data_IF_621528183100
#
_entry.id   IF_621528183100
#
_cell.length_a   1.000
_cell.length_b   1.000
_cell.length_c   1.000
_cell.angle_alpha   90.00
_cell.angle_beta   90.00
_cell.angle_gamma   90.00
#
_symmetry.space_group_name_H-M   'P 1'
#
loop_
_entity.id
_entity.type
_entity.pdbx_description
1 polymer ?
#
# COMPACT_ATOMS: atom_id res chain seq x y z
N UNK A 1 0.61 -8.40 6.37
CA UNK A 1 0.94 -7.51 7.72
C UNK A 1 -0.41 -7.69 8.51
N UNK A 2 -0.41 -7.80 9.75
CA UNK A 2 -0.76 -8.67 10.91
C UNK A 2 -2.06 -7.27 11.63
N UNK A 3 -3.50 -7.25 10.97
CA UNK A 3 -3.81 -6.21 12.12
C UNK A 3 -4.71 -6.70 13.00
N UNK A 4 -4.37 -6.25 14.50
CA UNK A 4 -4.67 -6.56 15.89
C UNK A 4 -6.10 -5.71 16.15
N UNK A 5 -6.54 -6.08 17.22
CA UNK A 5 -8.04 -5.72 17.52
C UNK A 5 -7.88 -4.16 17.79
N UNK A 6 -8.63 -3.59 17.49
CA UNK A 6 -8.55 -1.77 17.97
C UNK A 6 -7.22 -1.28 16.41
N UNK A 7 -6.90 -1.33 15.69
CA UNK A 7 -5.93 -1.47 14.36
C UNK A 7 -6.62 -1.31 13.39
N UNK A 8 -6.10 -0.50 12.46
CA UNK A 8 -7.28 -0.65 10.83
C UNK A 8 -6.13 -0.33 10.17
N UNK A 9 -6.37 -0.42 8.53
CA UNK A 9 -6.00 -0.19 7.53
C UNK A 9 -6.51 1.43 7.36
N UNK A 10 -5.16 2.32 6.93
CA UNK A 10 -5.15 3.48 7.12
C UNK A 10 -5.03 4.15 5.40
N UNK A 11 -4.24 3.78 4.60
CA UNK A 11 -4.08 4.50 3.02
C UNK A 11 -3.11 3.26 2.66
N UNK A 12 -3.95 3.09 0.99
CA UNK A 12 -2.76 2.04 0.16
C UNK A 12 -2.24 3.26 -0.88
N UNK A 13 -0.99 3.41 -1.14
CA UNK A 13 -0.49 4.29 -1.90
C UNK A 13 -0.10 3.12 -2.65
N UNK A 14 -0.26 3.14 -4.73
CA UNK A 14 0.32 2.32 -5.88
C UNK A 14 0.84 3.68 -6.63
N UNK A 15 1.84 3.22 -6.84
CA UNK A 15 3.06 4.40 -8.27
C UNK A 15 3.37 3.23 -9.25
N UNK A 16 3.12 3.13 -10.45
CA UNK A 16 3.13 2.81 -11.74
C UNK A 16 4.10 3.62 -12.97
N UNK A 17 5.26 3.75 -12.30
CA UNK A 17 6.09 4.40 -12.71
C UNK A 17 6.40 4.06 -14.20
N UNK A 18 6.74 4.73 -15.82
CA UNK A 18 6.62 4.15 -17.00
C UNK A 18 7.96 3.10 -17.24
N UNK A 19 8.59 3.29 -16.55
CA UNK A 19 9.89 2.96 -15.67
C UNK A 19 9.54 1.65 -15.22
N UNK A 20 8.91 0.44 -16.34
CA UNK A 20 8.85 -1.06 -15.67
C UNK A 20 7.51 -1.42 -16.11
N UNK A 21 6.50 -0.83 -16.78
CA UNK A 21 5.61 -1.27 -17.28
C UNK A 21 4.71 -1.91 -17.96
N UNK A 22 6.08 -2.34 -18.77
CA UNK A 22 6.16 -3.85 -19.77
C UNK A 22 6.03 -5.01 -18.84
N UNK A 23 6.30 -4.80 -17.41
CA UNK A 23 6.05 -6.37 -16.51
C UNK A 23 4.73 -5.51 -15.45
N UNK A 24 4.14 -4.97 -15.74
CA UNK A 24 2.64 -4.29 -14.79
C UNK A 24 3.38 -3.89 -13.59
N UNK A 25 5.01 -3.36 -13.57
CA UNK A 25 5.55 -3.13 -12.14
C UNK A 25 4.58 -1.86 -11.89
N UNK A 26 4.08 -2.42 -9.96
CA UNK A 26 4.05 -1.20 -9.02
C UNK A 26 4.84 -0.96 -7.67
N UNK A 27 4.69 -0.08 -7.62
CA UNK A 27 5.67 0.18 -6.24
C UNK A 27 4.75 0.24 -5.17
N UNK A 28 4.44 0.00 -4.63
CA UNK A 28 3.22 -0.41 -3.17
C UNK A 28 3.47 0.15 -1.88
N UNK A 29 2.79 0.86 -1.17
CA UNK A 29 3.15 1.14 -0.05
C UNK A 29 1.62 0.93 1.05
N UNK A 30 1.63 0.38 2.06
CA UNK A 30 0.43 -0.31 2.81
C UNK A 30 0.74 0.31 3.83
N UNK A 31 -0.09 0.92 4.76
CA UNK A 31 -0.24 1.97 6.26
C UNK A 31 -1.23 1.14 7.08
N UNK A 32 -1.00 0.69 8.19
CA UNK A 32 -2.25 0.48 9.25
C UNK A 32 -1.88 1.71 10.40
N UNK A 33 -3.04 2.28 10.88
CA UNK A 33 -2.84 3.06 12.58
C UNK A 33 -3.11 1.67 13.31
N UNK A 34 -1.72 1.66 14.02
CA UNK A 34 -1.71 1.40 15.39
C UNK A 34 -2.74 2.05 16.38
N UNK A 35 -3.33 1.64 17.68
CA UNK A 35 -3.88 1.71 18.97
C UNK A 35 -3.69 3.31 19.47
N UNK A 36 -2.43 3.42 19.11
CA UNK A 36 -1.75 4.81 20.38
C UNK A 36 -2.03 5.70 18.77
N UNK A 37 -2.42 5.45 17.61
CA UNK A 37 -2.12 6.77 16.74
C UNK A 37 -1.42 6.62 15.28
N UNK A 38 -0.14 6.05 16.02
CA UNK A 38 1.22 5.83 15.12
C UNK A 38 0.41 4.95 13.78
N UNK A 39 1.71 4.96 12.63
CA UNK A 39 1.61 4.12 11.72
C UNK A 39 2.44 2.57 11.24
N UNK A 40 2.14 1.67 10.86
CA UNK A 40 3.23 0.94 10.53
C UNK A 40 2.34 0.82 9.41
N UNK A 41 3.68 0.52 8.45
CA UNK A 41 3.90 0.40 7.30
C UNK A 41 5.08 -0.58 6.73
N UNK A 42 4.10 -0.86 5.62
CA UNK A 42 4.92 -1.85 4.59
C UNK A 42 4.91 -1.70 3.03
N UNK A 43 6.01 -1.59 2.65
CA UNK A 43 6.55 -0.86 1.27
C UNK A 43 7.00 -2.18 0.44
N UNK A 44 6.92 -2.39 -0.92
CA UNK A 44 7.45 -3.55 -2.04
C UNK A 44 6.95 -3.22 -2.97
N UNK A 45 8.05 -3.81 -4.13
CA UNK A 45 7.53 -4.18 -5.31
C UNK A 45 6.48 -4.99 -5.73
N UNK A 46 5.51 -4.90 -6.62
CA UNK A 46 4.74 -5.69 -6.93
C UNK A 46 4.99 -6.08 -8.77
N UNK A 47 4.88 -6.90 -9.60
CA UNK A 47 4.97 -7.03 -10.89
C UNK A 47 4.47 -8.71 -11.04
N UNK A 48 3.81 -8.38 -12.52
CA UNK A 48 3.49 -9.65 -12.62
C UNK A 48 4.89 -10.58 -13.95
N UNK A 49 5.24 -11.69 -13.54
CA UNK A 49 5.74 -12.56 -14.12
C UNK A 49 5.33 -13.82 -15.26
N UNK A 50 5.55 -13.65 -15.99
CA UNK A 50 4.88 -15.25 -16.67
C UNK A 50 3.18 -15.20 -15.78
N UNK A 51 2.42 -14.45 -15.71
CA UNK A 51 1.45 -14.54 -15.42
C UNK A 51 0.90 -14.83 -13.66
N UNK A 52 2.50 -14.93 -13.04
CA UNK A 52 2.58 -14.72 -11.84
C UNK A 52 2.67 -13.55 -10.84
N UNK A 53 1.97 -13.22 -9.93
CA UNK A 53 2.24 -12.25 -9.17
C UNK A 53 3.45 -12.39 -8.40
N UNK A 54 4.20 -11.61 -8.34
CA UNK A 54 5.68 -11.47 -7.72
C UNK A 54 5.85 -10.21 -6.63
N UNK A 55 6.26 -10.74 -5.16
CA UNK A 55 6.36 -9.52 -4.39
C UNK A 55 8.22 -9.19 -3.93
N UNK A 56 9.18 -8.20 -4.45
CA UNK A 56 10.14 -7.99 -4.07
C UNK A 56 10.50 -6.63 -3.05
N UNK A 57 11.94 -6.54 -2.61
CA UNK A 57 12.36 -5.04 -1.98
C UNK A 57 11.45 -5.37 -0.85
N UNK A 58 10.81 -5.93 0.10
CA UNK A 58 9.93 -5.77 0.78
C UNK A 58 10.70 -4.83 2.01
N UNK A 59 10.09 -3.69 2.24
CA UNK A 59 10.82 -3.00 3.83
C UNK A 59 9.14 -3.43 5.02
N UNK A 60 9.66 -2.77 5.95
CA UNK A 60 9.03 -2.54 6.71
C UNK A 60 9.27 -1.43 8.12
N UNK A 61 8.27 -1.23 8.31
CA UNK A 61 8.41 0.30 9.34
C UNK A 61 7.52 0.17 10.37
N UNK A 62 8.26 -0.32 11.68
CA UNK A 62 6.89 -0.45 12.79
C UNK A 62 6.44 0.58 13.28
N UNK A 63 6.88 1.92 13.28
CA UNK A 63 6.48 3.17 14.10
C UNK A 63 6.77 4.20 12.95
N UNK A 64 5.97 5.01 12.81
CA UNK A 64 5.90 6.10 11.34
C UNK A 64 4.68 6.95 11.85
N UNK A 65 4.75 8.44 11.88
CA UNK A 65 3.83 9.27 11.76
C UNK A 65 3.31 9.38 10.32
N UNK A 66 1.99 10.09 10.36
CA UNK A 66 1.22 10.17 9.57
C UNK A 66 1.85 11.44 8.57
N UNK A 67 2.73 12.51 8.69
CA UNK A 67 3.55 13.13 8.48
C UNK A 67 4.89 12.84 8.10
N UNK A 68 5.32 11.77 8.46
CA UNK A 68 6.40 11.15 8.22
C UNK A 68 5.92 9.95 6.47
N UNK A 69 5.07 9.28 6.99
CA UNK A 69 4.65 8.95 5.79
C UNK A 69 4.20 9.52 4.09
N UNK A 70 3.56 10.95 4.56
CA UNK A 70 3.11 11.62 3.46
C UNK A 70 4.19 12.19 2.78
N UNK A 71 5.81 12.71 3.85
CA UNK A 71 6.98 12.53 3.15
C UNK A 71 7.67 11.68 2.22
N UNK A 72 7.34 10.32 3.01
CA UNK A 72 7.84 8.85 2.63
C UNK A 72 6.84 9.10 0.86
N UNK A 73 5.92 9.41 0.62
CA UNK A 73 5.32 8.72 -0.33
C UNK A 73 5.64 9.78 -1.36
N UNK A 74 5.62 11.44 -1.13
CA UNK A 74 6.62 12.79 -1.42
C UNK A 74 7.44 12.45 -2.15
N UNK A 75 8.59 11.48 -1.64
CA UNK A 75 10.11 11.44 -1.86
C UNK A 75 9.75 10.48 -2.85
N UNK A 76 9.18 9.09 -2.74
CA UNK A 76 8.89 8.03 -3.27
C UNK A 76 8.70 8.59 -5.23
N UNK A 77 7.43 9.29 -4.98
CA UNK A 77 7.23 10.04 -6.40
C UNK A 77 7.92 10.87 -7.23
N UNK A 78 9.10 11.45 -6.87
CA UNK A 78 10.00 12.36 -6.73
C UNK A 78 11.03 11.37 -7.54
N UNK A 79 11.50 10.28 -6.60
CA UNK A 79 12.69 9.86 -7.34
C UNK A 79 12.21 8.46 -8.05
N UNK A 80 11.00 8.34 -8.11
CA UNK A 80 10.94 7.29 -9.15
C UNK A 80 10.25 7.81 -10.54
N UNK A 81 10.42 9.28 -10.75
CA UNK A 81 9.53 10.30 -11.70
C UNK A 81 8.40 9.76 -11.92
N UNK A 82 7.44 9.24 -11.54
CA UNK A 82 5.76 9.12 -11.13
C UNK A 82 5.15 10.16 -10.97
N UNK A 83 4.17 10.21 -12.77
CA UNK A 83 3.53 11.22 -12.54
C UNK A 83 2.06 11.29 -11.71
N UNK A 84 1.49 12.25 -11.65
CA UNK A 84 0.23 11.91 -10.91
C UNK A 84 -0.76 11.33 -11.13
N UNK A 85 -0.98 11.17 -12.35
CA UNK A 85 -1.72 9.52 -13.52
C UNK A 85 -1.06 8.63 -13.00
N UNK A 86 -0.69 8.67 -13.03
CA UNK A 86 0.38 7.58 -12.48
C UNK A 86 0.44 6.90 -11.22
N UNK A 87 0.06 7.72 -10.14
CA UNK A 87 0.06 7.12 -8.57
C UNK A 87 -1.36 7.58 -8.31
N UNK A 88 -1.76 6.43 -7.10
CA UNK A 88 -3.24 6.17 -7.47
C UNK A 88 -3.14 6.36 -5.29
N UNK A 89 -3.58 6.92 -4.60
CA UNK A 89 -3.94 6.81 -3.16
C UNK A 89 -5.50 6.00 -2.76
N UNK A 90 -5.60 5.06 -2.08
CA UNK A 90 -6.60 4.39 -1.42
C UNK A 90 -6.79 5.15 0.06
N UNK A 91 -7.76 6.03 0.52
CA UNK A 91 -8.05 6.19 1.32
C UNK A 91 -8.89 5.49 2.30
N UNK A 92 -8.27 4.26 3.23
CA UNK A 92 -9.13 3.52 3.96
C UNK A 92 -9.67 4.01 5.00
N UNK A 93 -9.64 5.14 5.79
CA UNK A 93 -9.99 5.83 6.98
C UNK A 93 -11.55 5.70 7.06
N UNK A 94 -11.76 5.92 5.51
CA UNK A 94 -13.04 6.20 5.22
C UNK A 94 -14.10 5.10 5.59
N UNK A 95 -13.83 4.30 5.76
CA UNK A 95 -14.67 3.29 6.24
C UNK A 95 -14.32 2.96 7.61
N UNK A 96 -15.99 2.31 7.95
CA UNK A 96 -16.26 2.40 10.03
C UNK A 96 -15.76 0.90 10.06
N UNK A 97 -15.13 0.25 9.38
CA UNK A 97 -14.93 -1.28 9.74
C UNK A 97 -13.89 -1.65 8.77
N UNK A 98 -12.78 -3.09 9.71
CA UNK A 98 -11.81 -3.58 8.26
C UNK A 98 -12.62 -4.15 7.57
N UNK A 99 -13.80 -5.05 8.06
CA UNK A 99 -14.79 -5.86 6.89
C UNK A 99 -15.20 -4.76 5.26
N UNK A 100 -15.18 -3.64 5.91
CA UNK A 100 -15.51 -2.90 4.85
C UNK A 100 -14.37 -2.41 4.14
N UNK A 101 -13.46 -1.89 4.94
CA UNK A 101 -11.61 -2.19 4.33
C UNK A 101 -11.51 -2.89 2.98
N UNK A 102 -11.84 -3.88 4.15
CA UNK A 102 -11.49 -5.29 3.28
C UNK A 102 -12.56 -5.82 1.61
N UNK A 103 -13.46 -5.99 1.80
CA UNK A 103 -14.53 -5.59 0.83
C UNK A 103 -14.44 -4.83 0.08
N UNK A 104 -13.86 -2.98 0.18
CA UNK A 104 -13.58 -2.48 -0.34
C UNK A 104 -12.61 -2.55 -1.28
N UNK A 105 -11.44 -3.61 -0.84
CA UNK A 105 -9.66 -3.75 -1.88
C UNK A 105 -10.23 -5.18 -2.64
N UNK A 106 -11.27 -5.80 -2.06
CA UNK A 106 -11.18 -6.96 -2.92
C UNK A 106 -12.15 -6.56 -4.39
N UNK A 107 -12.69 -5.51 -4.22
CA UNK A 107 -13.95 -5.08 -5.23
C UNK A 107 -12.84 -4.53 -6.22
N UNK A 108 -11.23 -4.01 -5.98
CA UNK A 108 -10.57 -3.03 -6.65
C UNK A 108 -9.74 -4.20 -7.56
N UNK A 109 -9.60 -5.54 -6.95
CA UNK A 109 -8.44 -6.47 -7.14
C UNK A 109 -7.34 -6.18 -6.74
N UNK A 110 -7.22 -5.59 -5.29
CA UNK A 110 -6.40 -5.14 -4.66
C UNK A 110 -5.57 -5.78 -3.61
N UNK A 111 -6.37 -7.26 -3.65
CA UNK A 111 -6.06 -7.98 -2.64
C UNK A 111 -5.51 -9.62 -3.11
N UNK A 112 -4.56 -10.05 -2.84
CA UNK A 112 -4.23 -11.61 -2.65
C UNK A 112 -5.53 -12.23 -1.47
N UNK A 113 -6.75 -12.55 -1.69
CA UNK A 113 -7.15 -12.97 -0.52
C UNK A 113 -6.64 -13.89 0.38
N UNK A 114 -5.69 -14.88 -0.13
CA UNK A 114 -4.79 -15.70 0.08
C UNK A 114 -4.15 -15.49 1.52
N UNK A 115 -4.15 -14.09 2.09
CA UNK A 115 -3.45 -13.77 3.30
C UNK A 115 -3.93 -13.23 3.94
N UNK A 116 -5.71 -13.00 4.03
CA UNK A 116 -6.29 -11.73 5.22
C UNK A 116 -6.69 -12.84 6.48
N UNK A 117 -6.27 -14.18 5.93
CA UNK A 117 -7.03 -15.32 7.27
C UNK A 117 -5.80 -15.39 8.47
#
# INVERSE_FOLDING_TARGET
MRIKKGERLYKFYYFRPLAGRHYHFEYRILAKEKVNGMLEMVSYNFKIENGVPQKSSIARVSKISKEQLDEIVQNVMRKTNTASDEFEELDLSVFATIDEQIEFLKRQNRVDTMYIT
#
